data_IF_242899644015
#
_entry.id   IF_242899644015
#
_cell.length_a   1.000
_cell.length_b   1.000
_cell.length_c   1.000
_cell.angle_alpha   90.00
_cell.angle_beta   90.00
_cell.angle_gamma   90.00
#
_symmetry.space_group_name_H-M   'P 1'
#
loop_
_entity.id
_entity.type
_entity.pdbx_description
1 polymer ?
#
# COMPACT_ATOMS: atom_id res chain seq x y z
N UNK A 1 24.30 3.65 17.11
CA UNK A 1 24.09 1.93 17.44
C UNK A 1 23.70 1.04 18.53
N UNK A 2 22.67 1.42 19.14
CA UNK A 2 22.44 0.22 20.25
C UNK A 2 22.95 -0.84 20.15
N UNK A 3 23.68 -1.98 20.59
CA UNK A 3 23.70 -3.00 20.50
C UNK A 3 22.25 -3.84 20.21
N UNK A 4 22.24 -4.58 19.81
CA UNK A 4 20.78 -5.91 19.73
C UNK A 4 20.70 -6.48 20.92
N UNK A 5 19.67 -7.03 21.52
CA UNK A 5 19.81 -7.41 22.34
C UNK A 5 20.24 -9.33 22.07
N UNK A 6 20.99 -9.61 22.67
CA UNK A 6 21.55 -11.16 21.75
C UNK A 6 20.11 -12.12 22.15
N UNK A 7 20.10 -13.51 21.24
CA UNK A 7 18.98 -14.73 22.04
C UNK A 7 19.21 -14.57 23.08
N UNK A 8 19.87 -15.43 24.04
CA UNK A 8 20.49 -16.21 25.46
C UNK A 8 20.33 -14.92 26.25
N UNK A 9 19.55 -13.93 25.85
CA UNK A 9 18.90 -12.85 27.31
C UNK A 9 17.33 -12.26 26.90
N UNK A 10 17.09 -12.96 25.77
CA UNK A 10 15.41 -12.96 25.11
C UNK A 10 14.62 -13.97 25.59
N UNK A 11 14.44 -14.98 26.39
CA UNK A 11 13.92 -15.43 27.25
C UNK A 11 12.70 -14.56 28.08
N UNK A 12 12.99 -13.09 28.19
CA UNK A 12 11.88 -12.08 29.25
C UNK A 12 11.54 -11.17 28.34
N UNK A 13 11.40 -11.50 26.74
CA UNK A 13 10.94 -10.30 26.03
C UNK A 13 9.63 -9.99 26.09
N UNK A 14 9.33 -8.76 26.83
CA UNK A 14 7.73 -8.08 26.60
C UNK A 14 7.59 -7.57 25.66
N UNK A 15 6.65 -8.05 24.82
CA UNK A 15 6.50 -7.86 23.55
C UNK A 15 4.78 -7.24 24.03
N UNK A 16 4.50 -6.13 24.99
CA UNK A 16 3.56 -5.81 25.21
C UNK A 16 2.24 -5.47 24.11
N UNK A 17 2.51 -4.97 22.87
CA UNK A 17 1.39 -4.79 21.56
C UNK A 17 0.52 -6.44 21.77
N UNK A 18 1.27 -7.61 22.27
CA UNK A 18 0.62 -9.07 21.72
C UNK A 18 -0.54 -9.37 22.56
N UNK A 19 -0.76 -8.31 24.17
CA UNK A 19 -0.82 -8.31 25.49
C UNK A 19 -2.36 -7.19 24.83
N UNK A 20 -1.54 -6.28 24.65
CA UNK A 20 -2.96 -4.96 24.42
C UNK A 20 -4.04 -5.56 23.18
N UNK A 21 -3.46 -6.55 22.25
CA UNK A 21 -4.46 -6.50 21.00
C UNK A 21 -4.79 -8.65 21.46
N UNK A 22 -4.85 -8.72 22.33
CA UNK A 22 -5.25 -9.85 22.69
C UNK A 22 -4.95 -10.97 21.92
N UNK A 23 -3.50 -10.87 20.97
CA UNK A 23 -3.13 -11.95 20.55
C UNK A 23 -2.94 -13.26 20.70
N UNK A 24 -3.04 -13.58 22.02
CA UNK A 24 -3.06 -15.29 22.22
C UNK A 24 -4.37 -15.66 21.95
N UNK A 25 -5.49 -14.89 21.93
CA UNK A 25 -7.05 -14.87 21.82
C UNK A 25 -7.49 -15.00 20.19
N UNK A 26 -7.00 -14.30 19.24
CA UNK A 26 -6.58 -14.14 18.03
C UNK A 26 -6.14 -15.34 17.34
N UNK A 27 -5.18 -16.19 18.32
CA UNK A 27 -4.59 -17.06 17.46
C UNK A 27 -5.34 -18.49 18.18
N UNK A 28 -6.22 -18.88 18.96
CA UNK A 28 -7.12 -19.43 18.64
C UNK A 28 -8.11 -19.76 17.67
N UNK A 29 -8.25 -18.60 16.83
CA UNK A 29 -9.02 -18.51 15.98
C UNK A 29 -8.62 -18.87 14.37
N UNK A 30 -7.38 -18.11 14.52
CA UNK A 30 -6.19 -17.78 13.07
C UNK A 30 -4.95 -17.69 13.45
N UNK A 31 -4.02 -18.39 12.73
CA UNK A 31 -2.71 -17.73 13.08
C UNK A 31 -2.16 -17.34 11.39
N UNK A 32 -3.14 -16.90 10.54
CA UNK A 32 -3.15 -16.62 9.17
C UNK A 32 -1.69 -17.38 8.14
N UNK A 33 -2.28 -18.56 8.21
CA UNK A 33 -2.07 -19.91 7.95
C UNK A 33 -2.61 -19.84 6.28
N UNK A 34 -1.05 -19.86 5.48
CA UNK A 34 -1.83 -19.89 3.60
C UNK A 34 -1.90 -18.59 3.15
N UNK A 35 -1.73 -17.43 3.77
CA UNK A 35 -1.28 -16.31 3.48
C UNK A 35 0.24 -15.68 3.23
N UNK A 36 0.28 -15.35 2.33
CA UNK A 36 2.14 -14.62 1.88
C UNK A 36 1.76 -12.99 2.22
N UNK A 37 2.46 -12.56 3.01
CA UNK A 37 2.93 -11.01 3.31
C UNK A 37 4.12 -10.85 2.42
N UNK A 38 4.42 -9.90 1.47
CA UNK A 38 5.36 -9.02 0.83
C UNK A 38 5.79 -7.95 1.96
N UNK A 39 6.71 -8.13 2.20
CA UNK A 39 7.84 -6.96 2.50
C UNK A 39 8.54 -6.24 2.13
N UNK A 40 7.86 -4.80 1.53
CA UNK A 40 8.67 -4.05 0.75
C UNK A 40 9.70 -3.08 1.67
N UNK A 41 10.57 -3.43 1.68
CA UNK A 41 12.12 -2.79 2.92
C UNK A 41 13.10 -2.53 2.42
N UNK A 42 14.05 -3.17 3.48
CA UNK A 42 15.45 -3.00 3.70
C UNK A 42 15.89 -4.62 3.19
N UNK A 43 14.88 -5.43 2.59
CA UNK A 43 15.24 -6.57 3.17
C UNK A 43 15.00 -7.82 4.13
N UNK A 44 15.00 -8.67 4.49
CA UNK A 44 14.76 -9.64 5.83
C UNK A 44 15.98 -10.88 6.12
N UNK A 45 16.83 -10.54 7.01
CA UNK A 45 18.05 -11.39 7.77
C UNK A 45 16.93 -12.83 7.45
N UNK A 46 17.78 -13.92 7.35
CA UNK A 46 17.68 -15.25 7.95
C UNK A 46 17.72 -15.34 9.60
N UNK A 47 16.65 -14.78 10.16
CA UNK A 47 16.14 -14.97 11.49
C UNK A 47 16.07 -15.85 11.59
N UNK A 48 16.48 -16.69 13.24
CA UNK A 48 15.66 -18.14 13.71
C UNK A 48 13.77 -18.09 13.65
N UNK A 49 13.62 -16.89 14.08
CA UNK A 49 12.10 -16.39 14.26
C UNK A 49 11.57 -16.10 13.16
N UNK A 50 12.35 -16.10 12.12
CA UNK A 50 11.65 -15.72 10.50
C UNK A 50 12.08 -16.71 9.84
N UNK A 51 13.06 -18.04 9.96
CA UNK A 51 12.84 -19.02 9.14
C UNK A 51 11.84 -19.83 8.83
N UNK A 52 10.80 -20.57 9.62
CA UNK A 52 9.34 -21.11 9.43
C UNK A 52 8.76 -19.91 8.04
N UNK A 53 8.89 -18.79 8.42
CA UNK A 53 7.89 -18.21 7.57
C UNK A 53 8.79 -17.21 6.24
N UNK A 54 9.96 -17.11 6.33
CA UNK A 54 10.41 -16.85 5.39
C UNK A 54 10.90 -17.56 3.97
N UNK A 55 10.16 -16.70 2.85
CA UNK A 55 10.48 -17.41 1.34
C UNK A 55 11.59 -16.38 0.60
N UNK A 56 11.94 -17.32 -0.34
CA UNK A 56 12.58 -16.83 -1.31
C UNK A 56 12.75 -15.74 -2.08
N UNK A 57 13.17 -13.71 -1.78
CA UNK A 57 12.66 -12.75 -2.54
C UNK A 57 13.67 -11.96 -3.43
N UNK A 58 13.78 -11.52 -3.75
CA UNK A 58 14.03 -10.32 -4.61
C UNK A 58 14.74 -9.18 -3.74
N UNK A 59 16.16 -8.58 -4.14
CA UNK A 59 16.74 -7.40 -4.49
C UNK A 59 16.45 -6.94 -5.44
N UNK A 60 16.00 -5.91 -5.31
CA UNK A 60 16.18 -4.60 -6.74
C UNK A 60 16.96 -3.33 -6.69
N UNK A 61 17.64 -3.62 -5.84
CA UNK A 61 18.78 -2.52 -5.71
C UNK A 61 20.12 -3.08 -6.79
N UNK A 62 20.66 -2.14 -7.40
CA UNK A 62 21.59 -2.21 -8.44
C UNK A 62 22.93 -2.95 -7.48
N UNK A 63 23.14 -3.99 -8.10
CA UNK A 63 24.25 -5.02 -7.78
C UNK A 63 24.02 -6.29 -8.04
N UNK A 64 25.15 -7.53 -7.37
CA UNK A 64 25.72 -8.55 -7.48
C UNK A 64 24.30 -9.25 -6.30
N UNK A 65 23.45 -8.85 -5.17
CA UNK A 65 22.52 -8.92 -5.17
C UNK A 65 21.17 -9.48 -5.11
N UNK A 66 20.98 -10.01 -5.50
CA UNK A 66 19.46 -10.82 -5.89
C UNK A 66 18.74 -11.59 -4.89
N UNK A 67 19.10 -11.52 -3.77
CA UNK A 67 18.21 -12.01 -2.94
C UNK A 67 17.28 -10.77 -2.09
N UNK A 68 16.30 -11.26 -1.63
CA UNK A 68 15.41 -10.35 -0.76
C UNK A 68 15.60 -10.67 0.96
N UNK A 69 16.75 -11.60 0.75
CA UNK A 69 16.74 -12.37 2.23
C UNK A 69 18.21 -11.94 2.76
N UNK A 70 18.47 -10.65 2.71
CA UNK A 70 19.59 -10.11 3.55
C UNK A 70 19.18 -8.63 3.55
N UNK A 71 19.43 -8.47 4.93
CA UNK A 71 19.53 -6.73 5.57
C UNK A 71 20.24 -6.62 6.16
N UNK A 72 21.22 -5.15 5.74
CA UNK A 72 22.35 -4.88 6.23
C UNK A 72 21.94 -3.62 6.91
N UNK A 73 20.33 -3.44 7.14
CA UNK A 73 20.21 -1.68 7.69
C UNK A 73 19.45 -2.33 8.91
N UNK A 74 18.64 -3.93 8.95
CA UNK A 74 17.68 -4.10 9.78
C UNK A 74 16.15 -3.97 10.01
N UNK A 75 16.10 -2.39 9.64
CA UNK A 75 14.45 -2.66 9.59
C UNK A 75 13.51 -3.24 9.23
N UNK A 76 13.72 -3.85 7.41
CA UNK A 76 12.66 -4.88 6.97
C UNK A 76 12.78 -6.25 7.82
N UNK A 77 13.98 -6.59 8.27
CA UNK A 77 13.80 -7.87 9.73
C UNK A 77 12.89 -7.47 10.87
N UNK A 78 13.00 -6.18 11.44
CA UNK A 78 11.90 -6.31 12.53
C UNK A 78 10.79 -5.78 11.99
N UNK A 79 10.47 -5.29 10.81
CA UNK A 79 8.63 -5.11 9.70
C UNK A 79 8.84 -6.97 9.88
N UNK A 80 9.04 -7.40 9.24
CA UNK A 80 8.93 -8.82 9.20
C UNK A 80 8.74 -9.88 10.37
N UNK A 81 9.11 -9.42 11.50
CA UNK A 81 9.49 -10.41 13.23
C UNK A 81 7.50 -9.59 13.46
N UNK A 82 7.14 -8.51 13.15
CA UNK A 82 6.30 -8.20 14.02
C UNK A 82 4.89 -8.96 13.09
N UNK A 83 5.18 -9.17 11.79
CA UNK A 83 4.18 -9.74 11.01
C UNK A 83 4.02 -10.97 11.36
N UNK A 84 5.36 -11.89 11.41
CA UNK A 84 5.11 -13.30 11.31
C UNK A 84 6.25 -14.32 12.16
N UNK A 85 7.20 -13.58 12.69
CA UNK A 85 7.95 -14.40 13.59
C UNK A 85 7.36 -15.07 14.51
N UNK A 86 7.94 -16.33 14.83
CA UNK A 86 7.36 -17.85 15.09
C UNK A 86 7.66 -17.98 16.65
N UNK A 87 7.93 -17.24 17.31
CA UNK A 87 8.00 -16.87 19.06
C UNK A 87 9.33 -18.02 19.38
N UNK A 88 9.69 -19.06 18.77
CA UNK A 88 10.12 -20.30 18.76
C UNK A 88 9.91 -21.03 20.21
N UNK A 89 10.85 -20.80 21.46
CA UNK A 89 11.11 -21.08 22.65
C UNK A 89 10.85 -20.10 23.78
N UNK A 90 11.71 -19.06 22.94
CA UNK A 90 12.13 -17.18 23.44
C UNK A 90 12.35 -16.55 22.82
N UNK A 91 11.74 -16.72 21.34
CA UNK A 91 12.30 -15.33 20.94
C UNK A 91 10.97 -14.14 20.60
N UNK A 92 10.81 -13.51 19.47
CA UNK A 92 9.72 -13.03 19.51
C UNK A 92 8.94 -13.54 18.73
N UNK A 93 7.43 -12.91 19.04
CA UNK A 93 6.48 -13.50 17.99
C UNK A 93 5.84 -12.27 17.54
N UNK A 94 5.28 -12.71 16.23
CA UNK A 94 4.62 -11.73 15.53
C UNK A 94 2.52 -11.57 15.60
N UNK A 95 2.37 -11.04 14.46
CA UNK A 95 0.97 -10.74 15.14
C UNK A 95 -0.02 -12.03 14.20
N UNK A 96 0.72 -12.93 13.14
CA UNK A 96 0.43 -14.18 11.98
C UNK A 96 1.69 -14.59 12.25
N UNK A 97 1.83 -15.70 13.17
CA UNK A 97 3.28 -16.25 12.70
C UNK A 97 2.63 -17.81 11.64
N UNK A 98 2.23 -17.69 11.16
CA UNK A 98 1.12 -18.81 10.33
C UNK A 98 1.46 -18.48 9.24
N UNK A 99 1.97 -16.72 8.50
CA UNK A 99 1.70 -16.52 7.45
C UNK A 99 3.07 -16.59 6.93
N UNK A 100 3.17 -16.45 5.62
CA UNK A 100 5.10 -16.74 5.06
C UNK A 100 5.07 -14.68 4.76
N UNK A 101 6.84 -14.46 4.48
CA UNK A 101 6.97 -13.22 4.19
C UNK A 101 7.96 -13.87 3.56
N UNK A 102 7.46 -12.81 1.69
CA UNK A 102 7.80 -12.72 0.76
C UNK A 102 8.91 -11.29 0.73
N UNK A 103 10.23 -11.26 1.32
CA UNK A 103 11.04 -10.57 1.21
C UNK A 103 11.28 -9.26 -0.05
N UNK A 104 11.15 -7.96 -0.23
CA UNK A 104 11.43 -7.00 -1.23
C UNK A 104 12.17 -6.36 -0.83
N UNK A 105 13.33 -6.39 -1.56
CA UNK A 105 14.94 -5.70 -0.96
C UNK A 105 14.78 -3.99 -1.52
N UNK A 106 14.09 -2.99 -1.60
CA UNK A 106 14.12 -1.50 -2.02
C UNK A 106 14.96 -0.70 -1.35
N UNK A 107 15.32 -0.55 -0.65
CA UNK A 107 16.31 0.13 0.36
C UNK A 107 17.67 -0.66 0.61
N UNK A 108 18.46 0.14 0.60
CA UNK A 108 20.42 -0.30 1.06
C UNK A 108 20.57 0.12 2.32
N UNK A 109 21.82 -0.09 2.63
CA UNK A 109 22.11 -0.42 3.74
C UNK A 109 22.16 0.72 4.98
N UNK A 110 22.09 2.12 4.28
CA UNK A 110 21.28 3.45 4.32
C UNK A 110 19.81 3.77 4.69
N UNK A 111 18.93 2.44 4.37
CA UNK A 111 17.58 2.79 3.92
C UNK A 111 17.26 4.11 2.91
N UNK A 112 17.99 4.14 1.73
CA UNK A 112 18.00 4.92 0.49
C UNK A 112 17.21 4.04 -0.12
N UNK A 113 16.26 4.24 -1.16
CA UNK A 113 15.97 3.11 -2.40
C UNK A 113 15.38 4.23 -3.25
N UNK A 114 14.67 4.00 -4.57
CA UNK A 114 14.05 4.34 -5.43
C UNK A 114 12.60 4.30 -6.15
N UNK A 115 11.84 5.16 -5.92
CA UNK A 115 10.35 5.10 -6.43
C UNK A 115 9.65 3.88 -7.69
N UNK A 116 10.80 4.04 -8.03
CA UNK A 116 11.42 2.82 -9.48
C UNK A 116 10.90 1.35 -8.83
N UNK A 117 12.04 1.04 -8.19
CA UNK A 117 12.40 0.12 -7.33
C UNK A 117 10.88 -0.54 -6.54
N UNK A 118 10.35 0.82 -5.49
CA UNK A 118 9.00 0.86 -4.86
C UNK A 118 7.60 -0.16 -6.40
N UNK A 119 7.85 0.85 -7.05
CA UNK A 119 6.89 0.44 -8.12
C UNK A 119 7.40 -0.78 -8.59
N UNK A 120 8.41 -1.42 -9.41
CA UNK A 120 8.72 -2.64 -9.26
C UNK A 120 8.45 -3.63 -8.39
N UNK A 121 8.54 -3.65 -7.32
CA UNK A 121 8.58 -4.32 -5.83
C UNK A 121 7.31 -4.76 -6.16
N UNK A 122 6.06 -3.79 -5.69
CA UNK A 122 4.73 -3.89 -6.20
C UNK A 122 4.05 -4.65 -6.74
N UNK A 123 4.59 -4.56 -8.41
CA UNK A 123 4.30 -5.76 -9.28
C UNK A 123 4.51 -6.38 -8.89
N UNK A 124 6.05 -6.79 -8.45
CA UNK A 124 6.84 -8.29 -8.82
C UNK A 124 5.80 -9.13 -7.30
N UNK A 125 5.62 -8.53 -6.24
CA UNK A 125 5.19 -8.90 -5.01
C UNK A 125 3.87 -9.30 -5.97
N UNK A 126 2.74 -8.88 -5.94
CA UNK A 126 1.60 -8.84 -7.02
C UNK A 126 1.83 -10.44 -7.65
N UNK A 127 2.21 -10.61 -8.82
CA UNK A 127 3.00 -11.60 -9.65
C UNK A 127 3.24 -12.71 -9.03
N UNK A 128 3.93 -12.59 -7.55
CA UNK A 128 4.21 -13.76 -6.87
C UNK A 128 3.08 -14.24 -5.72
N UNK A 129 2.15 -14.14 -5.80
CA UNK A 129 1.26 -14.45 -4.92
C UNK A 129 0.60 -13.82 -3.67
N UNK A 130 1.47 -12.51 -3.43
CA UNK A 130 1.48 -11.72 -2.49
C UNK A 130 -0.26 -11.33 -2.03
N UNK A 131 -1.15 -11.59 -1.19
CA UNK A 131 -1.86 -11.24 -0.64
C UNK A 131 -2.10 -9.78 -0.09
N UNK A 132 -0.88 -9.42 0.73
CA UNK A 132 -0.95 -8.26 1.20
C UNK A 132 0.55 -8.14 1.24
N UNK A 133 0.70 -6.32 0.76
CA UNK A 133 2.17 -5.62 0.36
C UNK A 133 1.85 -4.88 1.87
N UNK A 134 2.95 -4.79 2.66
CA UNK A 134 3.46 -4.26 3.41
C UNK A 134 4.69 -2.99 3.11
N UNK A 135 4.53 -2.11 2.65
CA UNK A 135 5.45 -0.67 2.69
C UNK A 135 5.09 0.68 3.72
N UNK A 136 6.52 -0.02 4.65
CA UNK A 136 6.97 0.75 6.21
C UNK A 136 7.98 1.78 5.94
N UNK A 137 7.80 2.71 4.56
CA UNK A 137 8.64 3.78 3.70
C UNK A 137 7.89 4.64 3.24
N UNK A 138 8.74 5.57 3.20
CA UNK A 138 7.70 7.01 2.78
C UNK A 138 8.73 7.49 1.84
N UNK A 139 8.23 7.39 0.27
CA UNK A 139 8.51 8.47 -0.80
C UNK A 139 7.51 9.91 -0.78
N UNK A 140 8.44 10.42 -2.21
CA UNK A 140 7.70 11.81 -3.10
C UNK A 140 6.45 10.84 -3.67
N UNK A 141 5.73 11.51 -4.08
CA UNK A 141 4.66 11.08 -5.00
C UNK A 141 5.22 10.66 -6.43
N UNK A 142 4.63 9.82 -7.21
CA UNK A 142 4.94 8.92 -7.99
C UNK A 142 4.31 8.25 -8.90
N UNK A 143 3.87 8.69 -10.50
CA UNK A 143 3.02 8.05 -11.10
C UNK A 143 3.37 6.89 -11.35
N UNK A 144 4.37 6.01 -11.11
CA UNK A 144 4.51 4.51 -11.60
C UNK A 144 4.53 3.74 -10.55
N UNK A 145 4.77 4.03 -9.55
CA UNK A 145 4.22 4.16 -7.97
C UNK A 145 2.79 3.80 -7.68
N UNK A 146 1.90 5.19 -8.55
CA UNK A 146 0.58 4.93 -8.19
C UNK A 146 -0.11 3.75 -9.22
N UNK A 147 0.32 3.61 -10.39
CA UNK A 147 -0.50 2.60 -10.83
C UNK A 147 0.33 1.10 -10.52
N UNK A 148 1.47 0.71 -10.13
CA UNK A 148 1.19 -0.46 -9.78
C UNK A 148 0.81 -0.67 -8.37
N UNK A 149 0.14 0.38 -7.34
CA UNK A 149 -0.46 -0.23 -6.42
C UNK A 149 -2.11 -0.29 -7.30
N UNK A 150 -2.58 0.85 -8.10
CA UNK A 150 -3.66 0.13 -9.25
C UNK A 150 -4.00 -1.24 -9.67
N UNK A 151 -2.97 -1.46 -10.31
CA UNK A 151 -2.63 -3.08 -10.57
C UNK A 151 -2.64 -3.73 -9.48
N UNK A 152 -2.24 -3.88 -8.43
CA UNK A 152 -2.56 -4.43 -7.45
C UNK A 152 -3.34 -4.45 -6.64
N UNK A 153 -4.51 -3.71 -6.24
CA UNK A 153 -5.67 -3.39 -5.73
C UNK A 153 -6.80 -4.20 -6.73
N UNK A 154 -6.61 -4.24 -7.85
CA UNK A 154 -7.38 -4.92 -9.00
C UNK A 154 -7.11 -6.40 -9.17
N UNK A 155 -6.07 -6.64 -8.71
CA UNK A 155 -5.12 -7.78 -8.59
C UNK A 155 -5.87 -8.40 -7.23
N UNK A 156 -6.97 -7.88 -6.64
CA UNK A 156 -7.08 -8.57 -5.35
C UNK A 156 -5.91 -8.80 -4.00
N UNK A 157 -5.36 -7.46 -4.20
CA UNK A 157 -4.27 -7.25 -3.28
C UNK A 157 -4.37 -6.58 -1.97
N UNK A 158 -4.28 -6.95 -0.65
CA UNK A 158 -4.22 -5.42 0.42
C UNK A 158 -3.03 -5.02 0.24
N UNK A 159 -2.87 -3.52 0.29
CA UNK A 159 -1.86 -2.86 0.52
C UNK A 159 -1.96 -1.66 1.90
N UNK A 160 -0.70 -1.85 2.61
CA UNK A 160 -0.45 -1.32 3.83
C UNK A 160 0.95 -0.68 3.84
N UNK A 161 0.10 0.93 4.26
CA UNK A 161 1.44 1.75 4.33
C UNK A 161 1.68 2.38 5.84
N UNK A 162 2.79 3.07 6.35
CA UNK A 162 3.06 3.59 7.33
C UNK A 162 2.33 5.26 7.15
N UNK A 163 1.70 5.94 7.92
CA UNK A 163 1.22 7.14 7.66
C UNK A 163 2.77 8.10 7.88
N UNK A 164 3.89 7.85 8.40
CA UNK A 164 4.83 8.61 8.36
C UNK A 164 5.18 8.87 10.24
N UNK A 165 6.47 9.41 10.19
CA UNK A 165 6.96 9.75 11.86
C UNK A 165 7.01 11.03 11.65
N UNK A 166 6.36 12.11 10.97
CA UNK A 166 6.74 13.76 10.87
C UNK A 166 5.79 14.44 10.84
N UNK A 167 4.95 14.62 12.36
CA UNK A 167 3.48 14.99 13.10
C UNK A 167 3.53 16.45 12.15
N UNK A 168 4.77 17.37 11.93
CA UNK A 168 4.64 18.58 11.75
C UNK A 168 4.12 19.10 10.73
N UNK A 169 4.14 18.07 9.80
CA UNK A 169 3.52 18.26 8.06
C UNK A 169 1.90 18.07 8.23
N UNK A 170 1.09 17.20 9.06
CA UNK A 170 -0.22 16.80 8.97
C UNK A 170 -0.33 16.70 7.93
N UNK A 171 0.45 15.73 7.11
CA UNK A 171 0.22 15.21 5.67
C UNK A 171 1.12 13.90 5.79
N UNK A 172 -0.05 12.94 5.69
CA UNK A 172 -0.11 11.17 5.72
C UNK A 172 1.13 11.32 4.45
N UNK A 173 2.14 10.95 4.50
CA UNK A 173 3.30 9.76 3.57
C UNK A 173 2.64 9.47 2.48
N UNK A 174 3.17 9.09 0.90
CA UNK A 174 3.04 8.73 -0.13
C UNK A 174 4.06 7.47 0.32
N UNK A 175 3.51 6.11 -0.13
CA UNK A 175 2.29 6.20 -0.58
C UNK A 175 0.97 6.11 0.32
N UNK A 176 0.81 5.70 1.39
CA UNK A 176 -0.40 5.91 2.54
C UNK A 176 -1.13 7.31 2.33
N UNK A 177 -0.91 7.81 1.34
CA UNK A 177 -2.28 8.78 1.03
C UNK A 177 -2.71 8.33 0.09
N UNK A 178 -2.82 7.82 -0.43
CA UNK A 178 -3.79 7.01 -1.80
C UNK A 178 -4.61 6.34 -1.29
N UNK A 179 -5.77 6.86 -1.51
CA UNK A 179 -7.30 6.48 -0.77
C UNK A 179 -7.13 4.29 -0.89
N UNK A 180 -7.14 4.03 -1.77
CA UNK A 180 -6.99 2.62 -1.73
C UNK A 180 -5.62 1.82 -1.15
N UNK A 181 -4.83 2.66 -0.64
CA UNK A 181 -3.92 2.18 0.69
C UNK A 181 -4.69 2.79 2.25
N UNK A 182 -4.59 0.82 2.71
CA UNK A 182 -4.50 0.90 4.28
C UNK A 182 -3.57 1.67 4.95
N UNK A 183 -3.51 3.50 5.26
CA UNK A 183 -3.08 4.20 5.83
C UNK A 183 -2.84 3.55 7.28
N UNK A 184 -1.55 3.40 8.14
CA UNK A 184 -1.75 3.15 9.06
C UNK A 184 -0.63 4.41 10.44
N UNK A 185 -1.43 4.62 11.66
CA UNK A 185 -0.44 5.43 12.23
C UNK A 185 -0.66 4.82 13.82
N UNK A 186 0.53 5.49 14.31
CA UNK A 186 0.85 4.83 15.52
C UNK A 186 -0.03 5.53 17.12
N UNK A 187 0.27 4.34 17.81
CA UNK A 187 -0.01 4.62 19.62
C UNK A 187 0.86 4.22 20.23
N UNK A 188 0.91 4.78 22.03
CA UNK A 188 1.59 4.43 22.40
C UNK A 188 0.46 3.14 23.44
N UNK A 189 1.56 2.45 24.57
CA UNK A 189 1.46 1.93 25.50
C UNK A 189 -0.44 1.92 26.22
N UNK A 190 -0.83 3.19 26.41
CA UNK A 190 -2.28 3.33 26.66
C UNK A 190 -3.18 3.83 25.66
N UNK A 191 -2.64 3.60 24.07
CA UNK A 191 -3.56 3.76 23.01
C UNK A 191 -3.76 5.03 22.63
N UNK A 192 -3.08 6.08 23.24
CA UNK A 192 -2.83 7.58 22.28
C UNK A 192 -2.41 7.47 21.65
N UNK A 193 -2.48 8.52 20.85
CA UNK A 193 -1.40 8.60 19.38
C UNK A 193 -0.13 8.68 19.80
N UNK A 194 0.81 8.09 19.39
CA UNK A 194 2.08 8.51 19.86
C UNK A 194 2.30 9.61 18.84
N UNK A 195 3.68 10.78 19.49
CA UNK A 195 3.81 11.70 19.39
C UNK A 195 4.42 11.64 17.96
N UNK A 196 5.33 10.55 17.49
CA UNK A 196 5.50 10.47 16.32
C UNK A 196 4.59 10.55 14.89
N UNK A 197 3.23 10.17 14.97
CA UNK A 197 2.55 9.70 14.55
C UNK A 197 1.77 11.06 13.40
N UNK A 198 1.66 10.70 12.10
CA UNK A 198 1.51 11.97 11.45
C UNK A 198 0.03 11.25 10.85
N UNK A 199 -0.97 12.11 11.92
CA UNK A 199 -2.19 12.22 11.58
C UNK A 199 -2.66 12.87 10.29
N UNK A 200 -3.89 12.80 9.76
CA UNK A 200 -4.29 13.49 8.27
C UNK A 200 -5.94 12.47 8.16
N UNK A 201 -6.72 13.40 7.13
CA UNK A 201 -7.78 12.69 6.86
C UNK A 201 -7.41 11.59 6.17
N UNK A 202 -6.67 10.85 5.49
CA UNK A 202 -6.41 10.08 4.48
C UNK A 202 -6.25 8.68 5.44
N UNK A 203 -6.10 8.62 6.90
CA UNK A 203 -5.60 8.17 7.86
C UNK A 203 -6.97 6.56 7.97
N UNK A 204 -6.84 5.32 7.95
CA UNK A 204 -7.72 4.61 8.49
C UNK A 204 -7.39 3.59 9.51
N UNK A 205 -6.43 3.13 9.88
CA UNK A 205 -5.99 2.50 10.94
C UNK A 205 -4.76 3.01 12.30
N UNK A 206 -5.48 2.89 13.18
CA UNK A 206 -3.89 3.38 14.30
C UNK A 206 -3.65 1.77 14.92
N UNK A 207 -2.28 1.61 15.23
CA UNK A 207 -1.90 0.19 16.21
C UNK A 207 -0.85 0.66 16.73
N UNK A 208 -0.71 -0.29 17.92
CA UNK A 208 0.81 0.02 18.34
C UNK A 208 2.18 0.34 17.78
N UNK A 209 2.82 1.15 18.22
CA UNK A 209 3.94 1.81 17.15
C UNK A 209 5.00 1.87 18.42
N UNK A 210 4.93 2.27 19.88
CA UNK A 210 6.24 2.46 20.70
C UNK A 210 6.34 1.71 21.03
N UNK A 211 8.29 1.58 21.01
CA UNK A 211 8.89 0.26 21.64
C UNK A 211 8.69 -0.47 21.67
N UNK A 212 8.09 -1.36 20.22
CA UNK A 212 7.95 -2.28 19.76
C UNK A 212 9.21 -3.18 19.85
N UNK A 213 9.32 -4.36 20.57
CA UNK A 213 10.38 -5.64 20.33
C UNK A 213 10.20 -6.38 19.34
N UNK A 214 11.07 -6.95 17.94
CA UNK A 214 10.27 -7.49 17.27
C UNK A 214 12.22 -7.77 16.72
N UNK A 215 12.41 -8.85 15.97
CA UNK A 215 13.58 -9.54 15.67
C UNK A 215 14.67 -8.59 14.74
N UNK A 216 15.97 -8.55 14.52
CA UNK A 216 16.87 -7.91 14.26
C UNK A 216 18.00 -8.69 13.58
N UNK A 217 18.73 -8.05 13.11
CA UNK A 217 19.70 -8.58 11.86
C UNK A 217 21.04 -9.10 13.19
N UNK A 218 21.67 -10.16 12.49
CA UNK A 218 22.95 -11.16 12.99
C UNK A 218 21.79 -11.69 14.53
N UNK A 219 21.12 -12.49 14.17
CA UNK A 219 20.25 -12.91 15.26
C UNK A 219 19.75 -11.92 16.82
N UNK A 220 19.66 -11.49 16.71
CA UNK A 220 19.75 -10.05 18.16
C UNK A 220 17.78 -9.73 17.82
N UNK A 221 17.00 -8.83 18.96
CA UNK A 221 16.35 -8.46 19.27
C UNK A 221 16.65 -7.04 19.04
N UNK A 222 15.71 -5.84 19.01
CA UNK A 222 15.84 -4.66 19.32
C UNK A 222 14.33 -4.31 18.98
N UNK A 223 14.00 -2.87 19.58
CA UNK A 223 13.05 -2.30 20.20
C UNK A 223 12.89 -1.15 19.32
N UNK A 224 11.64 -0.81 18.51
CA UNK A 224 11.49 0.10 17.58
C UNK A 224 10.49 1.02 17.77
N UNK A 225 10.21 2.32 16.93
CA UNK A 225 9.52 3.31 17.46
C UNK A 225 9.07 3.69 16.27
N UNK A 226 7.73 3.57 15.65
CA UNK A 226 7.57 4.33 14.41
C UNK A 226 5.96 4.01 13.67
N UNK A 227 5.29 4.50 13.35
CA UNK A 227 4.20 4.41 12.08
C UNK A 227 4.60 3.05 10.94
N UNK A 228 5.76 3.12 11.09
CA UNK A 228 6.54 1.58 10.49
C UNK A 228 5.64 0.32 10.94
N UNK A 229 6.01 0.45 12.14
CA UNK A 229 5.86 -1.26 13.23
C UNK A 229 4.28 -1.26 13.37
N UNK A 230 3.76 -0.27 13.10
CA UNK A 230 1.98 -0.17 13.14
C UNK A 230 1.16 -0.69 11.75
N UNK A 231 1.93 -0.37 10.89
CA UNK A 231 1.94 -0.69 9.48
C UNK A 231 1.70 -2.62 9.55
N UNK A 232 3.07 -3.10 10.16
CA UNK A 232 3.13 -4.66 9.75
C UNK A 232 2.07 -5.19 11.07
N UNK A 233 2.06 -3.99 12.16
CA UNK A 233 1.06 -5.00 13.09
C UNK A 233 -0.38 -5.03 11.94
N UNK A 234 -0.91 -4.41 11.18
CA UNK A 234 -2.35 -3.58 10.52
C UNK A 234 -1.90 -5.33 9.73
N UNK A 235 -0.93 -5.24 8.72
CA UNK A 235 -0.22 -6.32 7.68
C UNK A 235 -0.82 -7.73 8.23
N UNK A 236 -0.32 -7.97 9.63
CA UNK A 236 -0.69 -9.26 10.37
C UNK A 236 -1.90 -9.43 10.78
N UNK A 237 -2.52 -8.48 10.88
CA UNK A 237 -4.31 -8.45 11.19
C UNK A 237 -4.73 -8.76 9.69
N UNK A 238 -4.44 -8.44 9.08
CA UNK A 238 -4.87 -8.46 7.43
C UNK A 238 -4.75 -10.11 7.26
N UNK A 239 -3.62 -10.32 7.38
CA UNK A 239 -3.09 -12.14 7.59
C UNK A 239 -4.02 -13.04 8.11
N UNK A 240 -4.34 -12.52 9.72
CA UNK A 240 -4.96 -13.57 10.27
C UNK A 240 -6.99 -13.28 9.63
N UNK A 241 -6.90 -12.32 9.41
CA UNK A 241 -8.63 -12.17 8.82
C UNK A 241 -8.78 -13.04 7.36
N UNK A 242 -7.89 -12.28 6.54
CA UNK A 242 -8.01 -13.69 5.35
C UNK A 242 -7.47 -15.20 5.57
N UNK A 243 -6.89 -15.19 6.62
CA UNK A 243 -6.56 -16.60 6.59
C UNK A 243 -7.92 -17.14 7.40
N UNK A 244 -8.55 -16.37 8.00
CA UNK A 244 -9.93 -17.35 8.23
C UNK A 244 -11.05 -17.31 7.57
N UNK A 245 -11.11 -16.43 6.14
CA UNK A 245 -12.71 -15.90 5.69
C UNK A 245 -11.48 -15.92 4.45
N UNK A 246 -11.54 -17.23 3.75
CA UNK A 246 -10.42 -17.01 2.65
C UNK A 246 -11.23 -16.67 1.23
N UNK A 247 -12.74 -16.15 1.31
CA UNK A 247 -13.19 -16.20 0.64
C UNK A 247 -13.88 -14.43 0.43
N UNK A 248 -13.37 -13.94 1.59
CA UNK A 248 -12.81 -12.37 1.22
C UNK A 248 -12.14 -12.00 0.06
N UNK A 249 -12.71 -10.44 -0.73
CA UNK A 249 -11.61 -9.58 -1.43
C UNK A 249 -10.60 -9.22 -0.46
N UNK A 250 -10.16 -8.36 -0.74
CA UNK A 250 -8.70 -7.24 -0.45
C UNK A 250 -10.20 -6.24 0.29
N UNK A 251 -10.71 -5.78 -0.41
CA UNK A 251 -11.75 -4.47 0.26
C UNK A 251 -12.49 -5.12 1.29
N UNK A 252 -12.93 -6.06 1.47
CA UNK A 252 -13.71 -6.84 2.35
C UNK A 252 -12.77 -7.24 3.90
N UNK A 253 -11.64 -7.72 3.45
CA UNK A 253 -10.96 -7.91 4.58
C UNK A 253 -10.38 -6.41 5.00
N UNK A 254 -10.17 -5.20 4.39
CA UNK A 254 -10.13 -4.24 5.03
C UNK A 254 -11.38 -3.59 5.54
N UNK A 255 -12.38 -3.39 5.21
CA UNK A 255 -13.64 -3.01 5.69
C UNK A 255 -13.75 -3.81 7.06
N UNK A 256 -13.47 -5.21 6.67
CA UNK A 256 -13.72 -5.61 8.36
C UNK A 256 -12.76 -5.48 9.30
N UNK A 257 -11.86 -5.34 9.31
CA UNK A 257 -10.48 -4.42 10.10
C UNK A 257 -11.51 -3.35 10.50
N UNK A 258 -11.68 -2.59 9.49
CA UNK A 258 -11.87 -0.97 9.98
C UNK A 258 -13.22 -0.55 10.64
N UNK A 259 -14.35 -1.54 10.47
CA UNK A 259 -15.31 -1.93 11.18
C UNK A 259 -14.98 -2.52 11.95
N UNK A 260 -14.30 -3.10 12.46
CA UNK A 260 -14.16 -4.20 13.81
C UNK A 260 -13.51 -2.57 14.78
N UNK A 261 -12.85 -1.97 14.49
CA UNK A 261 -11.65 -1.25 15.31
C UNK A 261 -12.41 -0.82 16.61
N UNK A 262 -11.42 -0.51 17.50
CA UNK A 262 -11.35 0.41 18.77
C UNK A 262 -11.86 2.10 18.42
N UNK A 263 -12.82 2.34 18.62
CA UNK A 263 -13.20 3.73 18.04
C UNK A 263 -12.50 4.28 19.08
N UNK A 264 -11.35 5.55 18.66
CA UNK A 264 -10.83 6.09 19.92
C UNK A 264 -11.16 8.11 18.85
N UNK A 265 -11.15 9.02 20.44
CA UNK A 265 -10.78 10.40 19.80
C UNK A 265 -12.80 10.83 19.24
N UNK A 266 -12.54 11.62 18.12
CA UNK A 266 -13.54 12.22 17.60
C UNK A 266 -14.67 10.84 17.09
N UNK A 267 -15.97 10.90 17.65
CA UNK A 267 -16.85 9.03 17.03
C UNK A 267 -16.75 9.01 15.92
N UNK A 268 -16.62 8.43 15.09
CA UNK A 268 -16.37 7.52 13.43
C UNK A 268 -15.00 8.44 13.15
N UNK A 269 -14.83 7.86 12.03
CA UNK A 269 -13.72 8.19 10.89
C UNK A 269 -12.86 9.44 11.85
N UNK A 270 -11.80 9.78 12.20
CA UNK A 270 -11.02 10.82 12.61
C UNK A 270 -9.50 10.99 11.92
N UNK A 271 -9.13 12.52 11.90
CA UNK A 271 -7.55 12.11 11.30
C UNK A 271 -6.57 11.63 12.11
N UNK A 272 -6.92 11.48 13.24
CA UNK A 272 -6.08 10.97 14.77
C UNK A 272 -6.10 9.69 14.50
N UNK A 273 -7.14 8.80 14.90
CA UNK A 273 -7.09 7.08 14.83
C UNK A 273 -7.58 6.69 13.08
N UNK A 274 -8.14 7.22 12.57
CA UNK A 274 -8.67 7.07 11.11
C UNK A 274 -10.11 6.51 11.61
N UNK A 275 -10.37 5.25 11.35
CA UNK A 275 -11.44 4.20 12.23
C UNK A 275 -11.76 3.53 13.23
N UNK A 276 -10.18 3.88 13.86
CA UNK A 276 -9.44 3.40 15.40
C UNK A 276 -8.64 2.56 15.64
N UNK A 277 -8.15 2.19 16.32
CA UNK A 277 -7.16 1.16 16.75
C UNK A 277 -7.54 -0.17 16.54
N UNK A 278 -6.64 -1.02 15.89
CA UNK A 278 -7.35 -2.27 14.70
C UNK A 278 -7.75 -3.15 16.32
N UNK A 279 -8.63 -4.06 15.84
CA UNK A 279 -8.61 -4.80 17.11
C UNK A 279 -8.95 -6.12 16.17
N UNK A 280 -7.80 -6.93 16.46
CA UNK A 280 -8.23 -8.69 15.74
C UNK A 280 -8.77 -9.52 16.19
N UNK A 281 -9.24 -9.76 17.54
CA UNK A 281 -10.67 -10.94 17.70
C UNK A 281 -11.50 -10.47 17.36
N UNK A 282 -11.91 -9.08 17.53
CA UNK A 282 -13.09 -8.49 17.01
C UNK A 282 -13.37 -8.46 15.68
N UNK A 283 -12.08 -8.70 14.59
CA UNK A 283 -12.02 -8.67 12.92
C UNK A 283 -12.16 -9.78 13.37
N UNK A 284 -11.85 -11.03 13.82
CA UNK A 284 -11.70 -12.24 13.76
C UNK A 284 -13.69 -13.13 14.04
N UNK A 285 -14.29 -12.28 14.69
CA UNK A 285 -15.13 -12.66 15.55
C UNK A 285 -16.31 -12.36 15.47
N UNK A 286 -16.34 -10.72 15.09
CA UNK A 286 -17.81 -10.21 14.45
C UNK A 286 -18.57 -10.53 13.40
N UNK A 287 -19.75 -10.21 13.74
CA UNK A 287 -20.42 -10.63 12.04
C UNK A 287 -20.53 -9.02 11.25
N UNK A 288 -19.90 -8.79 10.57
CA UNK A 288 -19.66 -7.92 9.95
C UNK A 288 -20.28 -8.15 8.35
N UNK A 289 -21.45 -7.30 8.12
CA UNK A 289 -22.17 -7.09 7.08
C UNK A 289 -21.05 -6.90 6.04
N UNK A 290 -21.46 -7.44 4.91
CA UNK A 290 -20.68 -6.92 3.34
C UNK A 290 -20.74 -5.78 2.76
N UNK A 291 -19.82 -5.36 2.44
CA UNK A 291 -19.72 -3.59 1.47
C UNK A 291 -20.99 -3.79 0.88
N UNK A 292 -21.71 -3.15 0.56
CA UNK A 292 -22.46 -2.83 -0.41
C UNK A 292 -22.31 -2.95 -2.07
N UNK A 293 -22.73 -3.81 -2.07
CA UNK A 293 -22.15 -3.92 -4.15
C UNK A 293 -23.34 -3.17 -4.54
N UNK A 294 -23.11 -1.80 -4.87
CA UNK A 294 -24.23 -0.77 -5.52
C UNK A 294 -24.20 -1.78 -6.68
N UNK A 295 -25.70 -1.74 -7.14
CA UNK A 295 -26.28 -2.76 -8.17
C UNK A 295 -25.59 -2.36 -9.47
N UNK A 296 -25.19 -3.44 -9.80
CA UNK A 296 -24.76 -3.09 -11.41
C UNK A 296 -25.62 -2.67 -12.01
N UNK A 297 -25.38 -1.33 -11.98
CA UNK A 297 -26.60 -0.64 -12.97
C UNK A 297 -26.96 -1.81 -14.25
N UNK A 298 -28.94 -1.82 -13.93
CA UNK A 298 -28.75 -2.84 -14.89
C UNK A 298 -29.17 -2.11 -16.32
N UNK A 299 -28.63 -3.22 -17.39
CA UNK A 299 -27.88 -2.62 -18.83
C UNK A 299 -29.66 -1.75 -19.32
N UNK A 300 -29.59 -0.27 -19.32
CA UNK A 300 -30.72 0.50 -19.40
C UNK A 300 -31.38 0.10 -20.57
N UNK A 301 -32.10 -0.57 -20.79
CA UNK A 301 -32.92 -1.16 -21.91
C UNK A 301 -32.40 0.09 -22.53
N UNK A 302 -32.38 -0.27 -23.82
CA UNK A 302 -31.97 0.48 -25.28
C UNK A 302 -32.53 1.34 -25.46
N UNK A 303 -32.56 2.85 -25.35
CA UNK A 303 -33.08 3.97 -26.08
C UNK A 303 -33.31 3.56 -27.40
N UNK A 304 -34.75 2.90 -27.56
CA UNK A 304 -35.45 3.26 -29.31
C UNK A 304 -34.61 4.78 -29.82
N UNK A 305 -34.13 4.57 -30.49
CA UNK A 305 -33.85 6.30 -31.08
C UNK A 305 -35.57 6.86 -31.71
N UNK A 306 -35.53 7.85 -30.81
CA UNK A 306 -37.02 8.36 -31.23
C UNK A 306 -36.55 8.22 -33.41
N UNK A 307 -37.71 8.56 -33.96
CA UNK A 307 -37.82 8.52 -35.98
C UNK A 307 -37.46 9.83 -36.11
N UNK A 308 -36.13 9.82 -37.00
CA UNK A 308 -36.20 11.64 -36.89
C UNK A 308 -37.30 12.12 -38.12
N UNK A 309 -37.36 13.24 -38.11
CA UNK A 309 -38.35 13.76 -38.93
C UNK A 309 -37.50 14.12 -40.23
N UNK A 310 -38.38 13.50 -41.17
CA UNK A 310 -37.98 13.97 -42.68
C UNK A 310 -37.96 15.31 -43.03
N UNK A 311 -37.11 16.20 -42.74
CA UNK A 311 -37.65 17.48 -43.46
C UNK A 311 -36.08 18.10 -44.50
N UNK A 312 -36.68 16.84 -45.27
CA UNK A 312 -36.31 17.27 -46.58
C UNK A 312 -37.12 18.75 -47.32
N UNK A 313 -36.57 19.93 -46.99
CA UNK A 313 -37.22 21.09 -47.48
C UNK A 313 -36.20 22.36 -47.13
N UNK A 314 -35.13 22.57 -48.15
CA UNK A 314 -34.80 24.20 -48.24
C UNK A 314 -33.84 24.99 -47.39
N UNK A 315 -32.86 24.04 -47.05
CA UNK A 315 -31.20 25.28 -46.68
C UNK A 315 -30.05 24.50 -47.26
N UNK A 316 -29.99 23.93 -48.09
CA UNK A 316 -28.98 23.14 -48.97
C UNK A 316 -28.60 24.17 -50.12
N UNK A 317 -28.45 25.42 -49.81
CA UNK A 317 -28.06 25.89 -51.23
C UNK A 317 -27.43 27.31 -50.78
N UNK A 318 -27.43 27.26 -49.64
CA UNK A 318 -25.84 28.31 -49.59
C UNK A 318 -24.29 28.28 -48.98
N UNK A 319 -24.30 26.69 -48.82
CA UNK A 319 -23.00 26.11 -48.32
C UNK A 319 -21.88 25.70 -49.22
N UNK A 320 -22.31 26.26 -50.20
CA UNK A 320 -21.60 25.47 -51.56
C UNK A 320 -20.78 26.39 -52.48
N UNK A 321 -20.87 27.87 -51.79
CA UNK A 321 -20.63 29.21 -52.23
C UNK A 321 -19.46 30.28 -51.28
N UNK A 322 -18.18 29.43 -50.39
CA UNK A 322 -18.10 30.23 -49.46
C UNK A 322 -16.57 29.46 -49.14
N UNK A 323 -16.53 28.25 -49.75
CA UNK A 323 -14.87 27.54 -49.78
C UNK A 323 -14.70 27.61 -51.38
N UNK A 324 -15.25 28.30 -52.12
CA UNK A 324 -14.46 28.41 -53.29
C UNK A 324 -13.83 29.78 -53.30
N UNK A 325 -13.97 30.72 -53.03
CA UNK A 325 -13.65 31.92 -52.87
C UNK A 325 -12.39 32.59 -51.94
N UNK A 326 -11.94 31.38 -51.40
CA UNK A 326 -10.54 31.14 -50.49
C UNK A 326 -9.52 30.34 -51.07
N UNK A 327 -9.52 29.57 -52.44
CA UNK A 327 -8.73 28.98 -52.96
C UNK A 327 -8.19 29.63 -54.53
N UNK A 328 -9.42 31.04 -54.91
CA UNK A 328 -9.08 31.91 -56.25
C UNK A 328 -8.22 32.70 -55.55
N UNK A 329 -7.88 33.42 -54.37
CA UNK A 329 -7.57 34.63 -54.11
C UNK A 329 -5.73 34.06 -53.21
N UNK A 330 -5.37 32.88 -53.51
CA UNK A 330 -4.40 32.80 -52.68
C UNK A 330 -3.63 32.40 -54.23
N UNK A 331 -4.20 32.04 -55.48
CA UNK A 331 -3.51 31.93 -56.64
C UNK A 331 -3.15 32.84 -57.44
N UNK A 332 -4.02 33.85 -57.44
CA UNK A 332 -3.33 35.22 -58.08
C UNK A 332 -2.64 36.08 -57.32
N UNK A 333 -2.24 35.75 -56.11
CA UNK A 333 -1.24 36.73 -55.13
C UNK A 333 0.32 35.39 -55.72
N UNK A 334 0.89 33.80 -55.71
CA UNK A 334 1.34 33.31 -56.14
C UNK A 334 1.92 33.77 -57.58
N UNK A 335 1.10 34.23 -58.61
CA UNK A 335 1.53 34.50 -59.92
C UNK A 335 1.90 36.08 -60.26
N UNK A 336 1.67 37.14 -59.60
CA UNK A 336 2.63 38.11 -58.89
C UNK A 336 3.32 38.53 -58.74
N UNK A 337 4.09 37.97 -58.03
CA UNK A 337 5.59 37.62 -57.44
C UNK A 337 6.83 36.91 -58.03
N UNK A 338 6.18 36.18 -58.91
CA UNK A 338 7.46 35.15 -59.88
C UNK A 338 7.84 35.59 -61.83
N UNK A 339 7.56 37.30 -61.45
CA UNK A 339 8.17 37.76 -62.83
C UNK A 339 9.73 38.23 -62.78
N UNK A 340 10.31 37.59 -63.13
CA UNK A 340 11.54 37.61 -63.38
C UNK A 340 11.84 39.23 -64.37
N UNK A 341 12.60 40.12 -63.88
CA UNK A 341 13.31 41.64 -64.40
C UNK A 341 13.70 40.75 -65.52
N UNK A 342 13.91 40.74 -67.14
CA UNK A 342 14.64 41.26 -68.10
C UNK A 342 14.57 42.43 -68.67
N UNK A 343 15.99 43.06 -69.02
CA UNK A 343 16.58 44.18 -69.84
C UNK A 343 15.57 44.70 -70.96
N UNK A 344 15.21 45.80 -71.59
CA UNK A 344 14.99 46.66 -72.48
C UNK A 344 16.40 47.69 -72.81
N UNK A 345 17.42 47.21 -73.29
CA UNK A 345 17.54 47.79 -74.86
C UNK A 345 17.74 49.43 -75.24
N UNK A 346 18.33 49.81 -76.21
CA UNK A 346 19.52 49.15 -77.12
C UNK A 346 20.29 49.37 -77.54
#
# INVERSE_FOLDING_TARGET
>A
MTAGIPIQTAAHLEQWHLESLKIDQAHQISTGVGITVAVLDSGVDSHRDLQPALLPGISLLDGAATSGQSDEQGHGTAIAGLIAASGGTDGASGIAPGSKILPIKILDAQGRGSTDNTAKGIRWATSHGAKIINISTASGPNIEVRKAIEEAIAADVVIVASSGNKPTHNVIAFPAYIDSVVAVGATGRDGAIADISTSGEKLDLAAPGVDLLSTWTGQTYQPGTGTSASAAIVSGVAALVWSRYPELSAAEVVHRMTATAVDKGAPGRDPEYGFGIVDPVAALTANVPPLETEPAAEPTATAQAAPVPNTMGRTAVILIAVIGSLIGVALVIALAVARPRNRAEP
#
